data_IF_337009254839
#
_entry.id   IF_337009254839
#
_cell.length_a   1.000
_cell.length_b   1.000
_cell.length_c   1.000
_cell.angle_alpha   90.00
_cell.angle_beta   90.00
_cell.angle_gamma   90.00
#
_symmetry.space_group_name_H-M   'P 1'
#
loop_
_entity.id
_entity.type
_entity.pdbx_description
1 polymer ?
#
# COMPACT_ATOMS: atom_id res chain seq x y z
N UNK A 1 -4.15 5.24 -10.25
CA UNK A 1 -4.71 6.50 -11.13
C UNK A 1 -4.99 7.88 -10.84
N UNK A 2 -5.19 8.41 -11.36
CA UNK A 2 -5.69 9.80 -11.51
C UNK A 2 -7.00 9.90 -12.82
N UNK A 3 -7.93 10.30 -12.65
CA UNK A 3 -8.69 10.79 -13.92
C UNK A 3 -9.10 12.03 -13.95
N UNK A 4 -8.60 12.44 -15.00
CA UNK A 4 -9.08 13.74 -15.44
C UNK A 4 -9.97 14.03 -16.19
N UNK A 5 -10.43 15.19 -16.68
CA UNK A 5 -11.09 15.55 -17.97
C UNK A 5 -10.41 16.41 -19.18
N UNK A 6 -10.33 16.43 -20.13
CA UNK A 6 -9.63 17.47 -21.27
C UNK A 6 -8.90 18.98 -20.57
N UNK A 7 -9.54 19.25 -19.31
CA UNK A 7 -9.23 20.62 -19.19
C UNK A 7 -8.45 20.23 -17.61
N UNK A 8 -7.88 19.26 -17.26
CA UNK A 8 -7.65 18.59 -16.49
C UNK A 8 -8.37 18.58 -14.83
N UNK A 9 -9.70 19.02 -15.07
CA UNK A 9 -10.46 18.56 -14.03
C UNK A 9 -10.05 17.60 -13.47
N UNK A 10 -10.52 17.45 -12.24
CA UNK A 10 -10.46 16.00 -11.74
C UNK A 10 -11.44 15.27 -11.80
N UNK A 11 -11.81 14.30 -12.13
CA UNK A 11 -12.93 13.06 -12.10
C UNK A 11 -13.44 11.86 -11.49
N UNK A 12 -12.10 11.65 -10.35
CA UNK A 12 -11.74 10.88 -9.72
C UNK A 12 -10.46 9.96 -9.53
N UNK A 13 -10.92 8.59 -8.98
CA UNK A 13 -9.62 8.09 -9.26
C UNK A 13 -9.83 6.04 -9.48
N UNK A 14 -8.84 5.60 -10.02
CA UNK A 14 -8.65 4.16 -10.37
C UNK A 14 -7.62 3.62 -9.42
N UNK A 15 -8.12 2.53 -8.74
CA UNK A 15 -7.46 1.44 -7.98
C UNK A 15 -7.12 0.21 -8.88
N UNK A 16 -6.41 -0.32 -7.75
CA UNK A 16 -6.37 -1.81 -8.48
C UNK A 16 -7.23 -2.87 -8.33
N UNK A 17 -8.37 -2.35 -6.85
CA UNK A 17 -9.54 -2.67 -6.87
C UNK A 17 -10.99 -2.80 -7.83
N UNK A 18 -10.50 -1.73 -8.33
CA UNK A 18 -11.69 -0.94 -9.57
C UNK A 18 -11.34 -1.90 -10.86
N UNK A 19 -9.79 -1.92 -11.26
CA UNK A 19 -9.48 -2.70 -12.13
C UNK A 19 -9.71 -4.12 -12.35
N UNK A 20 -9.19 -4.64 -11.03
CA UNK A 20 -10.01 -6.32 -10.47
C UNK A 20 -11.68 -6.63 -10.66
N UNK A 21 -12.15 -5.93 -10.13
CA UNK A 21 -13.92 -5.86 -10.28
C UNK A 21 -14.34 -5.85 -11.59
N UNK A 22 -13.88 -5.17 -12.71
CA UNK A 22 -13.85 -4.93 -13.95
C UNK A 22 -13.31 -6.45 -14.72
N UNK A 23 -11.99 -6.60 -14.42
CA UNK A 23 -11.62 -7.80 -15.19
C UNK A 23 -12.67 -9.31 -14.55
N UNK A 24 -12.80 -9.30 -13.24
CA UNK A 24 -13.78 -10.51 -12.91
C UNK A 24 -15.51 -10.36 -13.41
N UNK A 25 -15.78 -8.72 -14.02
CA UNK A 25 -17.02 -8.82 -14.58
C UNK A 25 -16.99 -8.73 -16.13
N UNK A 26 -16.11 -9.36 -16.45
CA UNK A 26 -15.89 -9.94 -17.98
C UNK A 26 -15.12 -8.65 -18.79
N UNK A 27 -14.47 -7.72 -18.15
CA UNK A 27 -14.57 -6.77 -19.20
C UNK A 27 -12.34 -6.95 -19.21
N UNK A 28 -11.92 -6.45 -20.34
CA UNK A 28 -10.39 -7.24 -20.85
C UNK A 28 -9.79 -5.59 -20.78
N UNK A 29 -8.51 -6.14 -20.77
CA UNK A 29 -7.63 -4.84 -20.92
C UNK A 29 -7.90 -4.40 -21.76
N UNK A 30 -8.64 -4.16 -23.17
CA UNK A 30 -8.96 -3.30 -24.30
C UNK A 30 -9.74 -2.93 -24.13
N UNK A 31 -10.67 -2.72 -22.68
CA UNK A 31 -11.77 -1.86 -22.86
C UNK A 31 -11.79 -0.33 -22.18
N UNK A 32 -12.55 0.40 -22.33
CA UNK A 32 -12.43 1.71 -21.73
C UNK A 32 -12.36 1.51 -20.13
N UNK A 33 -11.84 2.54 -19.75
CA UNK A 33 -11.81 2.65 -17.99
C UNK A 33 -12.60 3.55 -17.62
N UNK A 34 -13.40 4.10 -18.18
CA UNK A 34 -14.33 5.68 -18.38
C UNK A 34 -15.62 5.03 -17.23
N UNK A 35 -15.85 3.69 -17.16
CA UNK A 35 -16.96 3.24 -16.18
C UNK A 35 -16.44 2.80 -14.79
N UNK A 36 -15.47 2.14 -14.33
CA UNK A 36 -14.59 1.61 -13.81
C UNK A 36 -14.00 2.05 -12.73
N UNK A 37 -13.66 3.55 -12.97
CA UNK A 37 -13.34 4.77 -11.95
C UNK A 37 -14.09 4.68 -11.07
N UNK A 38 -13.82 5.32 -9.83
CA UNK A 38 -14.49 5.72 -8.30
C UNK A 38 -14.56 7.48 -8.82
N UNK A 39 -15.99 7.72 -9.38
CA UNK A 39 -15.75 8.92 -9.35
C UNK A 39 -16.38 10.34 -8.38
N UNK A 40 -16.09 9.96 -6.79
CA UNK A 40 -16.35 10.93 -5.91
C UNK A 40 -15.41 10.20 -4.65
N UNK A 41 -14.13 10.71 -4.97
CA UNK A 41 -13.50 9.42 -3.96
C UNK A 41 -13.09 10.57 -2.62
N UNK A 42 -12.70 10.10 -1.74
CA UNK A 42 -12.30 11.45 -0.44
C UNK A 42 -11.17 12.07 -0.93
N UNK A 43 -11.08 13.43 -0.78
CA UNK A 43 -9.87 14.16 -1.40
C UNK A 43 -9.98 15.21 -0.22
N UNK A 44 -8.59 16.00 -0.31
CA UNK A 44 -8.70 16.71 0.70
C UNK A 44 -7.69 17.91 0.03
N UNK A 45 -7.63 18.75 1.07
CA UNK A 45 -7.15 20.27 0.58
C UNK A 45 -5.58 19.86 1.13
N UNK A 46 -4.60 21.04 0.62
CA UNK A 46 -3.48 21.23 0.44
C UNK A 46 -3.29 21.51 2.27
N UNK A 47 -3.67 22.68 2.92
CA UNK A 47 -3.60 22.47 3.98
C UNK A 47 -4.09 21.71 5.67
N UNK A 48 -4.80 20.03 4.59
CA UNK A 48 -5.30 19.11 5.32
C UNK A 48 -4.02 18.48 6.80
N UNK A 49 -4.34 19.27 8.07
CA UNK A 49 -3.60 18.71 8.55
C UNK A 49 -3.18 16.97 8.92
N UNK A 50 -1.68 16.70 9.55
CA UNK A 50 -1.34 15.16 9.51
C UNK A 50 -2.02 14.72 10.30
N UNK A 51 -2.94 14.92 11.28
CA UNK A 51 -3.76 14.56 12.16
C UNK A 51 -4.73 13.99 11.65
N UNK A 52 -5.33 15.07 10.56
CA UNK A 52 -6.76 15.01 10.11
C UNK A 52 -6.74 13.91 9.29
N UNK A 53 -5.61 14.14 8.32
CA UNK A 53 -5.24 12.57 7.16
C UNK A 53 -5.26 11.27 7.72
N UNK A 54 -4.47 11.11 8.98
CA UNK A 54 -4.52 9.89 9.79
C UNK A 54 -6.04 9.45 10.53
N UNK A 55 -6.67 10.48 10.78
CA UNK A 55 -8.05 9.99 11.29
C UNK A 55 -8.60 9.57 9.78
N UNK A 56 -8.78 10.14 9.21
CA UNK A 56 -9.56 9.55 7.60
C UNK A 56 -8.99 8.64 7.39
N UNK A 57 -7.65 7.84 7.38
CA UNK A 57 -7.02 6.94 7.13
C UNK A 57 -8.01 6.06 7.78
N UNK A 58 -7.37 6.23 9.46
CA UNK A 58 -8.03 5.01 10.15
C UNK A 58 -9.41 5.08 10.03
N UNK A 59 -10.46 6.04 9.74
CA UNK A 59 -11.75 5.63 9.32
C UNK A 59 -12.25 4.57 8.11
N UNK A 60 -11.36 4.71 6.95
CA UNK A 60 -12.00 4.36 5.90
C UNK A 60 -10.91 3.27 4.98
N UNK A 61 -9.55 2.98 5.85
CA UNK A 61 -8.47 2.08 5.30
C UNK A 61 -8.17 2.86 3.56
N UNK A 62 -8.38 4.39 3.44
CA UNK A 62 -7.67 4.77 2.30
C UNK A 62 -6.40 5.46 3.02
N UNK A 63 -5.30 5.08 1.78
CA UNK A 63 -3.66 5.48 1.85
C UNK A 63 -3.15 6.34 1.42
N UNK A 64 -3.99 7.33 0.22
CA UNK A 64 -3.56 7.95 -0.76
C UNK A 64 -4.54 8.69 -0.80
N UNK A 65 -4.30 10.02 -0.65
CA UNK A 65 -5.72 11.24 -1.12
C UNK A 65 -4.83 12.07 -2.11
N UNK A 66 -6.27 12.48 -3.01
CA UNK A 66 -5.88 13.09 -4.21
C UNK A 66 -5.90 14.63 -3.26
N UNK A 67 -5.03 15.88 -3.44
CA UNK A 67 -5.11 16.80 -3.12
C UNK A 67 -5.53 17.99 -4.65
N UNK A 68 -6.72 18.65 -4.46
CA UNK A 68 -7.75 19.37 -5.05
C UNK A 68 -7.22 20.52 -4.63
N UNK A 69 -6.75 21.85 -5.78
CA UNK A 69 -7.22 23.41 -5.62
C UNK A 69 -8.76 23.86 -5.14
N UNK A 70 -8.96 24.85 -5.26
CA UNK A 70 -10.26 25.65 -5.11
C UNK A 70 -10.83 25.70 -6.40
N UNK A 71 -10.10 25.22 -7.34
CA UNK A 71 -11.04 25.03 -8.56
C UNK A 71 -11.12 23.93 -9.11
N UNK A 72 -11.07 22.59 -8.12
CA UNK A 72 -11.11 21.26 -7.97
C UNK A 72 -10.54 20.30 -9.39
N UNK A 73 -8.61 20.89 -9.56
CA UNK A 73 -7.61 20.59 -10.15
C UNK A 73 -7.04 19.81 -9.90
N UNK A 74 -6.42 18.83 -10.05
CA UNK A 74 -5.59 17.72 -8.74
C UNK A 74 -4.02 18.71 -8.90
N UNK A 75 -3.50 18.97 -7.85
CA UNK A 75 -2.06 19.68 -7.32
C UNK A 75 -1.27 18.66 -6.93
N UNK A 76 -1.92 17.24 -6.29
CA UNK A 76 -0.87 15.91 -5.93
C UNK A 76 -1.58 14.93 -5.21
N UNK A 77 -0.89 14.01 -5.40
CA UNK A 77 -1.22 12.86 -4.07
C UNK A 77 -0.13 13.03 -2.83
N UNK A 78 -1.03 12.95 -1.69
CA UNK A 78 -0.53 12.88 -0.36
C UNK A 78 -1.21 11.27 0.04
N UNK A 79 0.30 10.79 0.52
CA UNK A 79 0.51 9.51 0.93
C UNK A 79 0.56 9.19 2.43
N UNK A 80 -0.21 8.39 2.99
CA UNK A 80 0.33 8.34 4.75
C UNK A 80 1.54 7.60 5.15
N UNK A 81 1.76 6.69 4.06
CA UNK A 81 3.44 6.45 3.83
C UNK A 81 4.42 7.16 4.23
N UNK A 82 4.06 8.53 3.60
CA UNK A 82 5.33 9.39 3.43
C UNK A 82 5.12 10.40 4.47
N UNK A 83 3.98 10.14 4.92
CA UNK A 83 3.90 11.22 6.80
C UNK A 83 4.23 10.22 7.92
N UNK A 84 4.33 8.91 7.89
CA UNK A 84 4.61 7.98 8.65
C UNK A 84 6.37 8.56 8.30
N UNK A 85 7.56 8.96 9.52
CA UNK A 85 8.40 8.74 10.09
C UNK A 85 9.23 7.65 9.72
N UNK A 86 9.62 6.94 9.30
CA UNK A 86 10.52 5.81 9.57
C UNK A 86 11.28 5.51 11.24
N UNK A 87 10.02 5.41 12.20
CA UNK A 87 10.52 5.32 13.65
C UNK A 87 11.50 3.82 13.11
N UNK A 88 12.71 3.93 14.22
CA UNK A 88 13.02 2.80 14.11
C UNK A 88 12.28 1.97 14.82
N UNK A 89 11.93 1.10 14.39
CA UNK A 89 11.40 -0.20 14.87
C UNK A 89 11.99 -1.35 15.54
N UNK A 90 12.48 -1.58 16.81
CA UNK A 90 13.15 -3.05 16.99
C UNK A 90 12.19 -3.63 16.74
N UNK A 91 12.76 -5.05 16.02
CA UNK A 91 12.17 -6.38 15.80
C UNK A 91 12.83 -7.47 16.51
N UNK A 92 11.88 -7.79 17.91
CA UNK A 92 12.68 -9.08 18.56
C UNK A 92 12.03 -10.33 18.24
N UNK A 93 12.76 -11.00 17.40
CA UNK A 93 12.70 -12.20 16.89
C UNK A 93 13.12 -13.76 17.93
N UNK A 94 11.94 -14.35 18.28
CA UNK A 94 11.99 -15.34 19.21
C UNK A 94 12.49 -16.52 18.52
N UNK A 95 13.85 -16.97 18.56
CA UNK A 95 14.45 -18.07 17.75
C UNK A 95 15.05 -18.92 18.63
N UNK A 96 14.77 -19.32 19.48
CA UNK A 96 15.28 -19.76 20.73
C UNK A 96 14.48 -20.94 20.75
N UNK A 97 13.94 -22.28 19.48
CA UNK A 97 14.00 -23.48 19.56
C UNK A 97 15.21 -23.93 19.18
N UNK A 98 15.71 -25.31 19.88
CA UNK A 98 16.86 -26.21 19.41
C UNK A 98 16.56 -26.66 18.44
N UNK A 99 15.73 -26.71 17.64
CA UNK A 99 15.54 -27.08 15.93
C UNK A 99 16.07 -28.67 16.44
N UNK A 100 15.55 -29.87 17.09
CA UNK A 100 16.37 -30.68 17.66
C UNK A 100 15.32 -31.97 16.49
N UNK A 101 14.35 -31.40 15.53
CA UNK A 101 13.93 -32.18 15.24
C UNK A 101 14.57 -32.19 13.56
N UNK A 102 15.47 -31.33 13.28
CA UNK A 102 16.82 -31.06 12.19
C UNK A 102 17.51 -31.95 12.75
N UNK A 103 18.12 -32.42 13.89
CA UNK A 103 18.44 -33.19 14.01
C UNK A 103 20.62 -32.21 13.55
N UNK A 104 21.17 -33.42 12.62
CA UNK A 104 22.64 -32.79 12.57
C UNK A 104 22.57 -31.78 11.56
N UNK A 105 21.31 -30.93 10.93
CA UNK A 105 21.32 -29.77 10.21
C UNK A 105 21.60 -28.97 11.20
N UNK A 106 21.14 -29.02 12.91
CA UNK A 106 20.80 -28.07 13.71
C UNK A 106 21.82 -27.74 15.02
N UNK A 107 22.45 -29.16 14.60
CA UNK A 107 23.68 -29.42 15.90
C UNK A 107 24.79 -28.27 15.71
N UNK A 108 25.17 -27.38 14.98
CA UNK A 108 25.96 -26.06 14.65
C UNK A 108 25.82 -24.91 14.42
N UNK A 109 24.39 -24.91 13.90
CA UNK A 109 23.74 -23.56 13.27
C UNK A 109 22.23 -23.57 13.84
N UNK A 110 21.94 -22.54 14.67
CA UNK A 110 20.40 -22.42 14.82
C UNK A 110 19.35 -22.65 14.10
N UNK A 111 17.96 -23.21 14.09
CA UNK A 111 17.18 -23.30 12.62
C UNK A 111 16.93 -21.83 11.86
N UNK A 112 16.76 -20.70 12.38
CA UNK A 112 16.54 -19.51 11.33
C UNK A 112 17.42 -19.34 11.12
N UNK A 113 19.42 -20.09 11.46
CA UNK A 113 20.32 -19.30 10.54
C UNK A 113 20.84 -20.58 9.27
N UNK A 114 20.21 -21.60 9.24
CA UNK A 114 20.20 -22.29 8.36
C UNK A 114 20.21 -21.47 7.11
N UNK A 115 20.82 -22.43 5.99
CA UNK A 115 20.63 -21.43 4.46
C UNK A 115 19.60 -22.13 3.98
N UNK A 116 18.93 -21.03 2.72
CA UNK A 116 17.86 -21.69 1.87
C UNK A 116 18.33 -21.15 0.63
N UNK A 117 19.58 -21.93 0.07
CA UNK A 117 20.07 -21.47 -1.24
C UNK A 117 21.57 -20.54 -0.49
N UNK A 118 21.13 -19.49 -1.16
CA UNK A 118 22.58 -18.59 -0.31
C UNK A 118 22.41 -17.38 0.86
N UNK A 119 20.95 -17.31 1.18
CA UNK A 119 20.73 -16.63 2.28
C UNK A 119 19.84 -17.69 3.81
N UNK A 120 19.58 -16.75 5.17
CA UNK A 120 19.56 -17.61 6.01
C UNK A 120 17.99 -17.52 5.65
N UNK A 121 17.39 -18.58 6.65
CA UNK A 121 15.91 -18.62 6.88
C UNK A 121 15.60 -17.26 7.10
N UNK A 122 16.07 -16.75 8.57
CA UNK A 122 16.02 -15.53 9.23
C UNK A 122 15.81 -14.38 8.31
N UNK A 123 16.68 -14.22 6.73
CA UNK A 123 16.70 -12.85 5.95
C UNK A 123 15.71 -12.63 4.63
N UNK A 124 14.75 -13.96 5.00
CA UNK A 124 13.72 -14.39 4.02
C UNK A 124 12.48 -14.01 4.73
N UNK A 125 12.30 -13.55 6.21
CA UNK A 125 11.31 -13.95 6.83
C UNK A 125 11.07 -12.00 6.96
#
# INVERSE_FOLDING_TARGET
GIMVDKKDKFLGVISDSNIRKALISGKTLKDSIKDIYTKNPITIKENTSKEELLKISAKTDIYDFPVLDEKGQILSIKSISSLLKANPNSIIIMAGGLGSRLKELTKDTPKPMLKVGKKPILESI
#
